data_IF_032976670238
#
_entry.id   IF_032976670238
#
_cell.length_a   1.000
_cell.length_b   1.000
_cell.length_c   1.000
_cell.angle_alpha   90.00
_cell.angle_beta   90.00
_cell.angle_gamma   90.00
#
_symmetry.space_group_name_H-M   'P 1'
#
loop_
_entity.id
_entity.type
_entity.pdbx_description
1 polymer ?
#
# COMPACT_ATOMS: atom_id res chain seq x y z
N UNK A 1 17.70 2.17 4.25
CA UNK A 1 16.64 1.29 3.85
C UNK A 1 15.41 1.71 2.41
N UNK A 2 15.45 1.55 1.05
CA UNK A 2 15.19 2.44 0.41
C UNK A 2 13.29 1.94 0.61
N UNK A 3 12.46 2.60 1.02
CA UNK A 3 11.37 2.34 0.31
C UNK A 3 10.46 2.06 -0.39
N UNK A 4 9.99 1.20 -1.27
CA UNK A 4 9.00 0.85 -2.25
C UNK A 4 8.41 2.00 -2.14
N UNK A 5 8.28 2.95 -3.11
CA UNK A 5 7.11 3.61 -3.64
C UNK A 5 5.81 2.84 -3.62
N UNK A 6 4.74 3.47 -3.50
CA UNK A 6 3.17 2.79 -3.58
C UNK A 6 2.92 2.19 -4.82
N UNK A 7 3.09 2.90 -5.42
CA UNK A 7 2.82 2.68 -7.17
C UNK A 7 3.66 1.64 -7.72
N UNK A 8 4.63 1.57 -7.26
CA UNK A 8 5.86 0.04 -7.93
C UNK A 8 5.09 -1.00 -6.90
N UNK A 9 4.60 -0.70 -5.60
CA UNK A 9 4.45 -1.81 -5.12
C UNK A 9 3.00 -2.41 -5.61
N UNK A 10 2.35 -1.71 -5.57
CA UNK A 10 1.09 -1.87 -6.77
C UNK A 10 0.99 -2.24 -8.48
N UNK A 11 2.09 -1.70 -8.90
CA UNK A 11 2.46 -2.52 -10.44
C UNK A 11 2.89 -3.95 -10.14
N UNK A 12 3.43 -4.07 -9.21
CA UNK A 12 4.26 -5.68 -8.62
C UNK A 12 3.17 -6.64 -8.32
N UNK A 13 2.28 -6.31 -7.70
CA UNK A 13 0.93 -6.54 -6.90
C UNK A 13 -0.09 -7.24 -8.51
N UNK A 14 0.13 -6.39 -9.58
CA UNK A 14 -0.91 -6.38 -10.81
C UNK A 14 0.00 -7.60 -11.43
N UNK A 15 1.59 -7.35 -11.76
CA UNK A 15 2.51 -8.38 -12.20
C UNK A 15 2.22 -10.09 -11.23
N UNK A 16 2.12 -9.98 -10.11
CA UNK A 16 2.12 -11.09 -9.46
C UNK A 16 0.57 -11.74 -9.88
N UNK A 17 -0.62 -10.98 -9.75
CA UNK A 17 -1.77 -11.47 -9.95
C UNK A 17 -1.72 -12.01 -11.27
N UNK A 18 -1.20 -11.72 -12.21
CA UNK A 18 -1.04 -11.64 -13.94
C UNK A 18 -0.22 -13.37 -13.56
N UNK A 19 0.89 -13.17 -13.12
CA UNK A 19 1.81 -14.82 -13.17
C UNK A 19 1.00 -15.74 -12.25
N UNK A 20 -0.11 -15.50 -11.33
CA UNK A 20 -0.63 -16.60 -10.47
C UNK A 20 -1.74 -17.06 -11.44
N UNK A 21 -2.27 -16.13 -12.60
CA UNK A 21 -3.03 -16.87 -13.47
C UNK A 21 -2.74 -17.65 -14.59
N UNK A 22 -1.12 -17.53 -14.49
CA UNK A 22 -0.65 -18.70 -15.74
C UNK A 22 -1.14 -19.98 -14.99
N UNK A 23 -0.98 -21.09 -16.24
CA UNK A 23 -1.32 -22.16 -16.07
C UNK A 23 0.08 -23.36 -16.19
N UNK A 24 1.08 -22.29 -15.97
CA UNK A 24 2.40 -22.77 -16.45
C UNK A 24 3.13 -22.83 -14.97
N UNK A 25 2.62 -22.05 -13.72
CA UNK A 25 2.38 -21.72 -12.54
C UNK A 25 2.81 -23.01 -11.89
N UNK A 26 4.19 -23.27 -10.96
CA UNK A 26 4.19 -24.65 -10.35
C UNK A 26 3.25 -24.10 -8.98
N UNK A 27 3.33 -25.21 -8.19
CA UNK A 27 3.11 -24.58 -6.73
C UNK A 27 3.96 -24.05 -5.61
N UNK A 28 5.55 -24.47 -5.85
CA UNK A 28 6.30 -23.88 -5.41
C UNK A 28 6.64 -21.85 -5.88
N UNK A 29 6.42 -21.78 -7.26
CA UNK A 29 6.19 -20.35 -7.51
C UNK A 29 5.20 -19.76 -6.96
N UNK A 30 3.68 -20.61 -7.27
CA UNK A 30 2.54 -19.86 -6.48
C UNK A 30 2.63 -19.33 -5.24
N UNK A 31 3.44 -20.26 -3.84
CA UNK A 31 3.65 -19.64 -2.65
C UNK A 31 4.70 -18.56 -2.55
N UNK A 32 5.79 -18.80 -3.41
CA UNK A 32 6.40 -17.26 -3.16
C UNK A 32 6.24 -16.63 -3.89
N UNK A 33 5.23 -16.06 -4.73
CA UNK A 33 4.35 -15.07 -5.16
C UNK A 33 3.27 -14.51 -4.04
N UNK A 34 2.92 -15.71 -3.42
CA UNK A 34 2.06 -15.39 -2.05
C UNK A 34 2.55 -14.47 -1.15
N UNK A 35 3.94 -15.26 -0.98
CA UNK A 35 4.94 -14.46 0.46
C UNK A 35 5.34 -12.75 -0.21
N UNK A 36 5.72 -12.82 -1.22
CA UNK A 36 5.96 -11.40 -2.31
C UNK A 36 4.58 -10.82 -2.23
N UNK A 37 3.13 -11.01 -2.69
CA UNK A 37 2.01 -10.20 -2.23
C UNK A 37 1.63 -10.08 -1.41
N UNK A 38 2.11 -10.63 -0.24
CA UNK A 38 1.18 -10.50 1.23
C UNK A 38 2.47 -9.10 2.27
N UNK A 39 3.50 -9.27 1.54
CA UNK A 39 4.58 -8.33 2.45
C UNK A 39 4.54 -6.88 1.57
N UNK A 40 4.41 -7.48 0.28
CA UNK A 40 3.80 -5.70 -0.77
C UNK A 40 2.59 -4.96 -0.04
N UNK A 41 1.23 -5.77 -0.22
CA UNK A 41 0.16 -5.68 0.48
C UNK A 41 0.10 -4.78 1.83
N UNK A 42 1.20 -4.97 2.90
CA UNK A 42 1.66 -4.67 4.23
C UNK A 42 2.12 -3.38 3.65
N UNK A 43 3.43 -2.92 2.90
CA UNK A 43 3.45 -2.12 2.74
C UNK A 43 2.74 -0.69 2.01
N UNK A 44 1.77 -1.18 1.02
CA UNK A 44 0.37 -0.34 0.63
C UNK A 44 -0.14 0.01 1.41
N UNK A 45 -1.01 -1.14 2.54
CA UNK A 45 -1.63 -0.53 3.55
C UNK A 45 -1.55 0.74 4.58
N UNK A 46 0.14 0.21 4.98
CA UNK A 46 0.86 1.36 5.78
C UNK A 46 0.89 2.87 5.11
N UNK A 47 1.59 2.61 3.53
CA UNK A 47 1.21 3.99 3.42
C UNK A 47 -0.19 4.99 3.11
N UNK A 48 -0.82 3.82 2.87
CA UNK A 48 -2.50 4.55 3.38
C UNK A 48 -2.51 5.02 4.01
N UNK A 49 -2.35 4.19 5.47
CA UNK A 49 -3.05 4.75 6.83
C UNK A 49 -1.69 5.81 6.92
N UNK A 50 -0.68 5.91 6.54
CA UNK A 50 -0.31 7.26 6.88
C UNK A 50 -0.56 8.08 5.95
N UNK A 51 -0.68 8.30 5.46
CA UNK A 51 -1.38 9.46 4.38
C UNK A 51 -2.68 9.63 5.13
N UNK A 52 -3.98 9.08 5.03
CA UNK A 52 -5.26 9.27 6.19
C UNK A 52 -4.81 9.87 7.32
N UNK A 53 -4.02 9.69 8.28
CA UNK A 53 -3.39 10.18 9.22
C UNK A 53 -3.26 11.66 9.20
N UNK A 54 -2.27 11.74 7.75
CA UNK A 54 -1.83 13.07 7.66
C UNK A 54 -3.09 14.09 7.29
N UNK A 55 -4.05 13.89 6.37
CA UNK A 55 -5.16 14.31 6.19
C UNK A 55 -5.71 14.37 7.09
N UNK A 56 -6.32 13.70 8.13
CA UNK A 56 -6.83 14.20 9.34
C UNK A 56 -6.34 14.99 10.35
N UNK A 57 -5.19 15.27 10.93
CA UNK A 57 -3.94 15.94 10.90
C UNK A 57 -4.65 17.27 10.45
N UNK A 58 -4.07 17.24 9.11
CA UNK A 58 -4.62 18.71 8.42
C UNK A 58 -6.02 19.16 8.78
N UNK A 59 -6.95 18.56 8.89
CA UNK A 59 -8.19 18.68 8.81
C UNK A 59 -9.07 19.32 10.15
N UNK A 60 -8.09 18.36 10.94
CA UNK A 60 -8.13 18.99 12.51
C UNK A 60 -7.95 20.41 13.12
N UNK A 61 -6.48 20.28 12.74
CA UNK A 61 -5.59 21.78 12.52
C UNK A 61 -6.13 23.40 11.87
N UNK A 62 -6.78 22.92 10.71
CA UNK A 62 -8.13 24.11 10.16
C UNK A 62 -9.46 24.23 10.84
N UNK A 63 -9.37 23.02 11.78
CA UNK A 63 -10.95 23.53 12.25
C UNK A 63 -10.49 24.05 13.59
N UNK A 64 -9.46 23.64 14.38
CA UNK A 64 -8.97 24.81 15.43
C UNK A 64 -8.64 25.64 15.06
N UNK A 65 -7.77 26.29 14.34
CA UNK A 65 -7.60 27.40 13.04
C UNK A 65 -9.35 28.65 13.42
N UNK A 66 -9.68 27.89 12.66
CA UNK A 66 -11.32 28.77 12.48
C UNK A 66 -12.32 29.09 14.01
N UNK A 67 -12.19 28.07 14.89
CA UNK A 67 -12.19 28.42 16.28
C UNK A 67 -11.78 29.40 17.02
N UNK A 68 -10.68 29.68 16.59
CA UNK A 68 -10.17 30.19 17.31
C UNK A 68 -10.09 32.31 17.68
N UNK A 69 -10.82 32.57 16.11
CA UNK A 69 -10.84 33.78 15.99
C UNK A 69 -12.41 34.30 15.85
N UNK A 70 -13.00 33.75 16.82
CA UNK A 70 -14.79 33.73 17.15
C UNK A 70 -14.26 34.31 18.36
#
# INVERSE_FOLDING_TARGET
MEEVPFENAMQRLEEIADLMNQPTTSLDTSLALYEEADSLMRICEARIRQVEQRVHELSERRHESSNSQE
#
